data_IF_649049943642
#
_entry.id   IF_649049943642
#
_cell.length_a   1.000
_cell.length_b   1.000
_cell.length_c   1.000
_cell.angle_alpha   90.00
_cell.angle_beta   90.00
_cell.angle_gamma   90.00
#
_symmetry.space_group_name_H-M   'P 1'
#
loop_
_entity.id
_entity.type
_entity.pdbx_description
1 polymer ?
#
# COMPACT_ATOMS: atom_id res chain seq x y z
N UNK A 1 23.71 9.16 90.35
CA UNK A 1 23.76 8.70 88.87
C UNK A 1 22.48 7.97 89.04
N UNK A 2 21.82 8.53 88.19
CA UNK A 2 19.87 8.29 87.31
C UNK A 2 19.63 7.36 87.74
N UNK A 3 17.96 7.80 88.17
CA UNK A 3 16.98 6.68 88.58
C UNK A 3 16.63 5.84 87.11
N UNK A 4 15.87 4.75 87.27
CA UNK A 4 14.61 4.25 86.30
C UNK A 4 13.77 3.23 87.50
N UNK A 5 12.62 3.43 87.55
CA UNK A 5 11.07 3.02 87.91
C UNK A 5 10.36 2.39 86.72
N UNK A 6 9.67 1.40 87.17
CA UNK A 6 8.55 1.00 86.59
C UNK A 6 7.84 0.30 85.84
N UNK A 7 7.17 -0.74 86.14
CA UNK A 7 5.90 -1.33 85.30
C UNK A 7 5.94 -2.18 84.44
N UNK A 8 5.41 -3.36 84.78
CA UNK A 8 4.10 -3.94 84.04
C UNK A 8 3.06 -3.46 82.42
N UNK A 9 3.23 -4.39 81.54
CA UNK A 9 2.40 -3.76 80.63
C UNK A 9 1.21 -5.47 79.82
N UNK A 10 0.51 -5.25 80.10
CA UNK A 10 -0.87 -6.02 79.19
C UNK A 10 0.03 -6.34 77.82
N UNK A 11 -0.42 -7.47 77.11
CA UNK A 11 -0.20 -8.19 76.29
C UNK A 11 -1.39 -8.23 75.73
N UNK A 12 -2.23 -7.16 75.40
CA UNK A 12 -3.42 -7.54 74.17
C UNK A 12 -3.20 -8.02 72.98
N UNK A 13 -3.18 -8.88 72.57
CA UNK A 13 -3.77 -9.45 71.03
C UNK A 13 -4.54 -8.95 70.20
N UNK A 14 -3.86 -8.33 69.52
CA UNK A 14 -4.60 -7.54 68.09
C UNK A 14 -5.07 -8.65 66.82
N UNK A 15 -5.93 -9.59 66.64
CA UNK A 15 -6.06 -9.85 65.51
C UNK A 15 -6.23 -9.13 64.08
N UNK A 16 -5.63 -8.16 63.61
CA UNK A 16 -5.77 -7.60 62.46
C UNK A 16 -5.62 -8.46 60.92
N UNK A 17 -7.15 -8.52 60.81
CA UNK A 17 -7.40 -9.18 59.14
C UNK A 17 -6.92 -8.05 58.37
N UNK A 18 -5.85 -9.06 57.17
CA UNK A 18 -5.21 -8.38 55.87
C UNK A 18 -6.69 -8.10 54.95
N UNK A 19 -7.22 -7.03 55.31
CA UNK A 19 -8.30 -7.19 53.97
C UNK A 19 -6.99 -6.79 52.59
N UNK A 20 -7.01 -7.99 51.51
CA UNK A 20 -6.52 -8.00 50.51
C UNK A 20 -7.55 -6.78 49.80
N UNK A 21 -7.04 -5.52 49.10
CA UNK A 21 -7.65 -5.06 48.17
C UNK A 21 -7.49 -6.07 46.75
N UNK A 22 -8.88 -5.39 46.41
CA UNK A 22 -8.79 -6.70 45.26
C UNK A 22 -7.79 -5.66 44.29
N UNK A 23 -7.17 -6.58 43.19
CA UNK A 23 -6.36 -6.30 42.52
C UNK A 23 -6.98 -5.29 41.13
N UNK A 24 -6.85 -4.24 41.38
CA UNK A 24 -7.38 -3.13 40.18
C UNK A 24 -6.83 -3.63 39.12
N UNK A 25 -8.15 -4.52 37.99
CA UNK A 25 -7.66 -4.68 37.02
C UNK A 25 -6.94 -3.74 36.05
N UNK A 26 -6.18 -3.44 35.71
CA UNK A 26 -5.23 -2.53 34.63
C UNK A 26 -6.67 -2.16 33.24
N UNK A 27 -7.29 -1.14 33.39
CA UNK A 27 -8.20 -0.50 32.46
C UNK A 27 -7.04 -0.46 31.00
N UNK A 28 -7.80 -0.85 29.75
CA UNK A 28 -7.48 -1.55 28.95
C UNK A 28 -7.30 0.46 28.41
N UNK A 29 -6.14 0.36 27.96
CA UNK A 29 -5.16 1.82 27.55
C UNK A 29 -6.25 2.23 26.53
N UNK A 30 -6.62 3.33 26.84
CA UNK A 30 -7.90 4.47 25.46
C UNK A 30 -6.61 4.30 24.47
N UNK A 31 -7.22 3.97 22.98
CA UNK A 31 -6.48 4.14 21.89
C UNK A 31 -6.81 5.68 21.42
N UNK A 32 -5.40 6.45 20.96
CA UNK A 32 -5.52 7.44 20.32
C UNK A 32 -6.41 7.75 19.36
N UNK A 33 -7.22 9.31 19.03
CA UNK A 33 -7.29 9.60 17.47
C UNK A 33 -6.54 8.75 16.50
N UNK A 34 -5.06 8.90 16.92
CA UNK A 34 -4.33 9.16 15.52
C UNK A 34 -4.18 7.54 15.86
N UNK A 35 -4.12 6.69 16.20
CA UNK A 35 -3.43 4.96 16.23
C UNK A 35 -4.84 4.61 15.90
N UNK A 36 -6.35 4.89 16.40
CA UNK A 36 -7.62 4.64 15.29
C UNK A 36 -7.33 4.94 13.82
N UNK A 37 -7.32 5.93 13.32
CA UNK A 37 -6.16 6.38 12.23
C UNK A 37 -5.95 5.15 11.72
N UNK A 38 -4.51 5.23 12.15
CA UNK A 38 -3.35 4.55 11.55
C UNK A 38 -4.40 2.81 11.43
N UNK A 39 -4.51 2.51 12.20
CA UNK A 39 -5.30 0.96 12.52
C UNK A 39 -6.08 0.67 11.21
N UNK A 40 -7.29 1.45 11.08
CA UNK A 40 -8.41 1.65 10.16
C UNK A 40 -7.85 1.68 8.77
N UNK A 41 -7.16 2.13 8.56
CA UNK A 41 -5.78 2.69 7.05
C UNK A 41 -5.35 1.77 7.07
N UNK A 42 -4.63 1.04 7.71
CA UNK A 42 -3.77 -0.31 7.61
C UNK A 42 -4.80 -1.45 7.36
N UNK A 43 -5.82 -1.54 7.93
CA UNK A 43 -6.86 -2.47 7.38
C UNK A 43 -7.39 -2.41 6.47
N UNK A 44 -7.56 -1.20 5.53
CA UNK A 44 -8.17 -0.66 4.47
C UNK A 44 -7.53 -1.45 3.41
N UNK A 45 -5.68 -0.95 3.38
CA UNK A 45 -4.73 -1.33 2.60
C UNK A 45 -4.61 -2.99 2.51
N UNK A 46 -5.00 -3.36 3.52
CA UNK A 46 -4.53 -4.72 3.61
C UNK A 46 -5.88 -5.76 2.53
N UNK A 47 -7.13 -4.93 2.65
CA UNK A 47 -8.47 -5.40 1.75
C UNK A 47 -7.72 -5.00 0.43
N UNK A 48 -7.31 -4.33 0.39
CA UNK A 48 -6.79 -3.86 -1.22
C UNK A 48 -6.09 -4.46 -1.81
N UNK A 49 -5.08 -5.30 -0.93
CA UNK A 49 -4.26 -5.82 -1.38
C UNK A 49 -4.28 -7.41 -1.39
N UNK A 50 -6.00 -7.86 -0.84
CA UNK A 50 -6.25 -9.21 -0.89
C UNK A 50 -7.69 -9.58 -1.66
N UNK A 51 -8.10 -8.22 -2.45
CA UNK A 51 -9.17 -8.71 -3.82
C UNK A 51 -8.50 -8.10 -5.00
N UNK A 52 -9.16 -8.72 -6.01
CA UNK A 52 -9.48 -8.40 -7.14
C UNK A 52 -11.02 -8.30 -7.90
N UNK A 53 -11.61 -8.55 -6.80
CA UNK A 53 -13.14 -7.91 -7.13
C UNK A 53 -13.31 -6.25 -7.59
N UNK A 54 -13.79 -6.04 -8.68
CA UNK A 54 -14.27 -4.91 -9.03
C UNK A 54 -15.55 -4.27 -7.74
N UNK A 55 -15.99 -5.02 -7.57
CA UNK A 55 -16.99 -4.52 -6.02
C UNK A 55 -16.65 -3.94 -4.69
N UNK A 56 -15.59 -4.80 -4.56
CA UNK A 56 -14.79 -4.75 -3.22
C UNK A 56 -13.65 -3.78 -3.26
N UNK A 57 -13.39 -3.27 -4.43
CA UNK A 57 -12.46 -2.34 -4.68
C UNK A 57 -12.81 -0.98 -4.84
N UNK A 58 -14.24 -0.98 -5.31
CA UNK A 58 -15.41 0.21 -5.14
C UNK A 58 -15.31 0.41 -3.63
N UNK A 59 -15.63 -0.42 -3.08
CA UNK A 59 -15.97 -0.12 -1.76
C UNK A 59 -14.40 0.24 -0.89
N UNK A 60 -13.28 -0.01 -1.01
CA UNK A 60 -12.43 -0.03 -0.59
C UNK A 60 -11.93 1.57 -0.68
N UNK A 61 -12.10 2.07 -2.00
CA UNK A 61 -12.26 3.42 -2.70
C UNK A 61 -13.13 4.39 -1.98
N UNK A 62 -14.08 3.82 -1.42
CA UNK A 62 -15.11 4.85 -0.65
C UNK A 62 -14.15 4.70 1.04
N UNK A 63 -13.51 3.46 0.94
CA UNK A 63 -12.95 3.77 2.84
C UNK A 63 -11.82 4.56 2.92
N UNK A 64 -11.14 4.67 1.42
CA UNK A 64 -9.83 5.88 1.44
C UNK A 64 -10.52 7.21 1.47
N UNK A 65 -12.00 7.35 0.84
CA UNK A 65 -12.49 8.35 0.99
C UNK A 65 -12.43 9.28 2.43
N UNK A 66 -12.99 8.36 3.29
CA UNK A 66 -13.33 8.72 4.83
C UNK A 66 -11.92 9.01 5.27
N UNK A 67 -10.79 7.88 5.20
CA UNK A 67 -9.85 7.68 5.43
C UNK A 67 -8.96 9.45 5.00
N UNK A 68 -8.97 9.89 4.28
CA UNK A 68 -8.82 10.98 3.44
C UNK A 68 -9.06 12.22 4.18
N UNK A 69 -10.61 12.07 4.25
CA UNK A 69 -11.47 13.20 5.08
C UNK A 69 -10.89 13.56 5.96
N UNK A 70 -10.45 12.13 7.64
CA UNK A 70 -10.12 12.33 8.58
C UNK A 70 -8.95 12.84 8.31
N UNK A 71 -7.64 12.59 7.74
CA UNK A 71 -6.04 12.97 7.96
C UNK A 71 -5.96 13.53 6.56
N UNK A 72 -6.67 14.94 6.50
CA UNK A 72 -6.55 15.59 5.04
C UNK A 72 -5.30 15.98 4.76
N UNK A 73 -4.02 16.06 5.31
CA UNK A 73 -2.71 15.91 5.68
C UNK A 73 -2.24 14.97 4.93
N UNK A 74 -2.50 13.85 5.32
CA UNK A 74 -2.05 12.44 5.22
C UNK A 74 -2.13 11.59 3.63
N UNK A 75 -0.61 11.69 2.64
CA UNK A 75 -1.01 11.46 1.37
C UNK A 75 -1.34 9.83 1.12
N UNK A 76 -1.37 9.54 1.92
CA UNK A 76 -1.76 7.96 1.77
C UNK A 76 -2.88 7.70 1.33
N UNK A 77 -3.65 8.08 1.83
CA UNK A 77 -5.15 7.44 1.59
C UNK A 77 -5.70 7.97 -0.04
N UNK A 78 -5.12 9.05 -0.57
CA UNK A 78 -4.99 9.65 -1.83
C UNK A 78 -4.35 8.52 -3.13
N UNK A 79 -2.97 8.19 -2.25
CA UNK A 79 -2.40 7.74 -3.22
C UNK A 79 -2.55 6.02 -3.35
N UNK A 80 -3.19 5.10 -1.70
CA UNK A 80 -4.15 4.32 -2.38
C UNK A 80 -5.60 4.36 -2.69
N UNK A 81 -5.93 5.17 -3.31
CA UNK A 81 -7.50 5.74 -3.64
C UNK A 81 -7.04 5.71 -5.13
N UNK A 82 -5.32 6.30 -5.98
CA UNK A 82 -4.92 6.02 -7.40
C UNK A 82 -5.19 4.43 -7.52
N UNK A 83 -4.21 3.88 -6.47
CA UNK A 83 -4.11 2.69 -6.76
C UNK A 83 -5.46 1.76 -6.91
N UNK A 84 -6.00 1.69 -6.23
CA UNK A 84 -7.40 1.05 -6.42
C UNK A 84 -8.06 1.51 -7.22
N UNK A 85 -8.38 2.56 -8.10
CA UNK A 85 -8.95 2.62 -9.16
C UNK A 85 -7.80 2.23 -10.37
N UNK A 86 -6.65 2.25 -10.26
CA UNK A 86 -5.98 1.55 -11.57
C UNK A 86 -6.01 -0.11 -11.41
N UNK A 87 -6.30 -0.63 -10.41
CA UNK A 87 -6.57 -2.01 -10.10
C UNK A 87 -8.07 -2.21 -10.85
N UNK A 88 -9.05 -1.65 -10.03
CA UNK A 88 -10.44 -1.43 -10.66
C UNK A 88 -10.76 -1.85 -12.10
N UNK A 89 -9.49 -0.39 -12.95
CA UNK A 89 -9.28 -0.39 -14.50
C UNK A 89 -9.32 -1.25 -15.17
N UNK A 90 -7.93 -2.65 -14.24
CA UNK A 90 -7.75 -3.68 -14.99
C UNK A 90 -8.70 -5.07 -14.77
N UNK A 91 -9.12 -5.12 -13.67
CA UNK A 91 -10.19 -6.31 -13.28
C UNK A 91 -11.56 -5.87 -13.63
N UNK A 92 -12.09 -4.84 -13.78
CA UNK A 92 -13.64 -4.54 -14.33
C UNK A 92 -13.90 -5.34 -15.90
N UNK A 93 -14.88 -5.90 -15.84
CA UNK A 93 -15.86 -6.10 -16.94
C UNK A 93 -16.67 -4.81 -17.75
N UNK A 94 -16.61 -3.94 -16.57
CA UNK A 94 -17.15 -2.42 -17.75
C UNK A 94 -16.70 -2.35 -18.65
N UNK A 95 -17.48 -1.50 -19.53
CA UNK A 95 -16.99 -0.78 -20.89
C UNK A 95 -15.78 0.39 -20.75
N UNK A 96 -15.14 0.85 -21.54
CA UNK A 96 -14.37 1.72 -21.57
C UNK A 96 -14.48 3.11 -20.83
N UNK A 97 -15.46 3.58 -20.88
CA UNK A 97 -16.02 4.99 -20.30
C UNK A 97 -16.04 4.78 -18.70
N UNK A 98 -16.20 3.20 -18.27
CA UNK A 98 -16.02 3.59 -16.61
C UNK A 98 -14.99 3.17 -16.65
N UNK A 99 -14.08 2.57 -17.22
CA UNK A 99 -12.33 2.54 -17.02
C UNK A 99 -11.65 4.03 -16.89
N UNK A 100 -12.08 4.56 -17.74
CA UNK A 100 -11.42 6.19 -18.10
C UNK A 100 -12.01 6.77 -16.95
N UNK A 101 -13.38 6.75 -16.40
CA UNK A 101 -13.93 7.51 -15.19
C UNK A 101 -12.66 7.07 -13.86
N UNK A 102 -12.28 5.39 -14.21
CA UNK A 102 -11.73 5.52 -12.72
C UNK A 102 -10.35 5.43 -12.78
N UNK A 103 -9.88 5.87 -14.24
CA UNK A 103 -8.27 6.18 -14.18
C UNK A 103 -8.29 7.59 -14.15
N UNK A 104 -9.75 8.41 -14.16
CA UNK A 104 -9.93 9.98 -14.22
C UNK A 104 -9.31 10.08 -12.45
N UNK A 105 -10.20 9.22 -11.77
CA UNK A 105 -10.21 9.41 -10.40
C UNK A 105 -9.03 8.88 -9.67
N UNK A 106 -7.93 8.26 -10.50
CA UNK A 106 -6.62 8.07 -10.16
C UNK A 106 -6.06 9.08 -10.42
N UNK A 107 -6.15 9.61 -11.51
CA UNK A 107 -5.22 10.90 -11.63
C UNK A 107 -5.66 11.96 -11.28
N UNK A 108 -6.74 12.43 -10.47
CA UNK A 108 -6.81 13.13 -9.43
C UNK A 108 -6.44 13.01 -8.24
N UNK A 109 -6.70 11.69 -7.26
CA UNK A 109 -6.12 11.48 -6.34
C UNK A 109 -5.12 11.34 -6.16
N UNK A 110 -3.98 10.91 -7.09
CA UNK A 110 -2.76 11.11 -7.05
C UNK A 110 -2.01 11.97 -7.32
N UNK A 111 -2.92 13.51 -8.06
CA UNK A 111 -2.49 14.54 -7.91
C UNK A 111 -2.42 15.36 -6.32
N UNK A 112 -3.66 15.21 -5.89
CA UNK A 112 -3.45 15.20 -4.34
C UNK A 112 -2.14 14.87 -3.27
N UNK A 113 -2.44 13.84 -3.42
CA UNK A 113 -1.27 12.68 -3.03
C UNK A 113 0.18 13.71 -3.49
N UNK A 114 0.20 14.26 -4.64
CA UNK A 114 1.55 14.62 -4.76
C UNK A 114 1.57 16.11 -3.99
N UNK A 115 0.36 17.00 -4.30
CA UNK A 115 0.47 18.22 -3.63
C UNK A 115 0.80 17.89 -2.00
N UNK A 116 0.14 17.21 -1.47
CA UNK A 116 0.52 16.76 -0.11
C UNK A 116 1.88 16.20 0.45
N UNK A 117 3.04 16.04 -0.80
CA UNK A 117 4.33 15.51 -0.18
C UNK A 117 4.62 14.45 -0.13
N UNK A 118 3.84 13.54 -0.83
CA UNK A 118 3.98 12.22 -1.06
C UNK A 118 5.50 11.58 -1.85
N UNK A 119 5.63 10.35 -1.56
CA UNK A 119 7.42 10.10 -1.57
C UNK A 119 7.23 10.12 -3.82
N UNK A 120 7.95 11.15 -4.04
CA UNK A 120 7.78 11.18 -5.34
C UNK A 120 7.86 9.95 -6.44
N UNK A 121 9.14 9.05 -5.98
CA UNK A 121 9.09 7.91 -6.88
C UNK A 121 8.12 7.29 -6.87
N UNK A 122 7.72 6.93 -5.56
CA UNK A 122 6.37 6.20 -5.94
C UNK A 122 4.80 6.75 -6.36
N UNK A 123 5.25 7.78 -6.15
CA UNK A 123 4.29 8.37 -7.27
C UNK A 123 4.09 8.49 -8.65
N UNK A 124 5.38 8.68 -9.02
CA UNK A 124 5.64 8.83 -10.64
C UNK A 124 5.54 6.68 -11.25
N UNK A 125 5.41 6.36 -10.32
CA UNK A 125 5.64 5.02 -10.39
C UNK A 125 4.22 4.57 -10.52
N UNK A 126 3.07 5.13 -9.67
CA UNK A 126 1.95 5.02 -10.07
C UNK A 126 1.27 6.00 -11.19
N UNK A 127 2.17 6.96 -11.48
CA UNK A 127 1.20 7.80 -12.65
C UNK A 127 1.89 6.92 -13.79
N UNK A 128 2.66 6.47 -13.82
CA UNK A 128 3.12 5.49 -15.35
C UNK A 128 2.10 4.42 -15.27
N UNK A 129 1.59 3.65 -14.13
CA UNK A 129 0.63 3.02 -14.20
C UNK A 129 -0.82 3.01 -14.69
N UNK A 130 -1.07 4.35 -14.07
CA UNK A 130 -2.23 5.07 -14.73
C UNK A 130 -2.34 5.21 -16.10
N UNK A 131 -0.98 5.80 -16.83
CA UNK A 131 -0.67 5.76 -17.99
C UNK A 131 -0.90 4.44 -18.96
N UNK A 132 -0.37 3.36 -18.28
CA UNK A 132 -0.60 2.18 -18.82
C UNK A 132 -1.85 1.80 -19.09
N UNK A 133 -2.93 2.09 -18.42
CA UNK A 133 -4.65 1.70 -17.77
C UNK A 133 -5.22 2.42 -18.89
N UNK A 134 -4.89 4.06 -19.29
CA UNK A 134 -5.01 4.58 -19.99
C UNK A 134 -4.65 3.96 -21.78
N UNK A 135 -3.47 3.68 -21.93
CA UNK A 135 -3.36 2.99 -23.39
C UNK A 135 -4.06 1.70 -23.62
N UNK A 136 -4.26 0.45 -22.50
CA UNK A 136 -5.44 -0.46 -22.68
C UNK A 136 -6.41 -0.23 -22.59
N UNK A 137 -7.23 0.83 -22.43
CA UNK A 137 -8.52 1.45 -22.90
C UNK A 137 -8.68 1.53 -23.83
N UNK A 138 -7.66 2.22 -24.79
CA UNK A 138 -7.26 2.61 -26.79
C UNK A 138 -6.24 2.42 -26.84
N UNK A 139 -5.83 1.46 -26.90
CA UNK A 139 -4.34 1.37 -27.51
C UNK A 139 -4.06 2.15 -28.52
N UNK A 140 -4.91 1.94 -29.79
CA UNK A 140 -4.36 2.50 -31.01
C UNK A 140 -4.70 3.65 -31.19
N UNK A 141 -5.01 4.02 -30.34
CA UNK A 141 -5.38 5.92 -30.21
C UNK A 141 -4.44 6.72 -29.25
N UNK A 142 -4.70 6.27 -28.01
CA UNK A 142 -3.55 6.52 -26.54
C UNK A 142 -2.39 6.12 -26.74
N UNK A 143 -1.85 5.45 -27.33
CA UNK A 143 0.02 5.23 -27.63
C UNK A 143 1.23 6.20 -27.38
N UNK A 144 0.39 7.22 -28.67
CA UNK A 144 1.41 8.44 -28.59
C UNK A 144 1.16 9.68 -27.81
N UNK A 145 -0.05 9.64 -27.12
CA UNK A 145 -0.17 10.43 -25.76
C UNK A 145 0.71 9.52 -24.70
N UNK A 146 0.61 8.44 -24.18
CA UNK A 146 0.61 7.78 -22.73
C UNK A 146 2.10 7.54 -22.73
N UNK A 147 2.35 6.62 -23.66
CA UNK A 147 3.38 5.82 -24.15
C UNK A 147 4.65 6.56 -23.86
N UNK A 148 4.65 7.79 -24.55
CA UNK A 148 6.23 8.62 -24.12
C UNK A 148 6.22 9.26 -22.67
N UNK A 149 5.35 9.85 -22.11
CA UNK A 149 4.49 9.55 -20.63
C UNK A 149 5.38 8.59 -19.68
N UNK A 150 4.61 8.16 -19.61
CA UNK A 150 4.99 6.85 -18.97
C UNK A 150 6.61 5.70 -19.17
N UNK A 151 7.05 6.41 -19.64
CA UNK A 151 8.73 6.02 -20.27
C UNK A 151 9.05 7.38 -19.40
N UNK A 152 9.08 8.48 -19.69
CA UNK A 152 9.62 9.62 -18.89
C UNK A 152 9.55 9.25 -17.51
N UNK A 153 7.90 8.90 -16.96
CA UNK A 153 7.64 9.08 -15.76
C UNK A 153 8.72 7.64 -14.76
N UNK A 154 8.76 6.56 -15.53
CA UNK A 154 9.54 5.09 -15.36
C UNK A 154 11.24 5.95 -15.23
N UNK A 155 11.62 6.56 -15.91
CA UNK A 155 13.01 6.81 -16.00
C UNK A 155 13.27 7.80 -14.57
N UNK A 156 11.99 8.90 -14.59
CA UNK A 156 12.31 9.96 -13.33
C UNK A 156 12.70 9.02 -12.14
N UNK A 157 11.21 8.26 -12.29
CA UNK A 157 11.15 6.95 -10.68
C UNK A 157 12.74 6.65 -10.47
N UNK A 158 13.35 5.60 -11.65
CA UNK A 158 14.54 5.56 -11.91
C UNK A 158 15.42 6.34 -10.82
N UNK A 159 15.57 7.37 -11.11
CA UNK A 159 16.54 7.88 -10.83
C UNK A 159 16.35 8.71 -9.57
N UNK A 160 15.23 9.04 -8.85
CA UNK A 160 14.94 8.92 -7.64
C UNK A 160 15.14 8.27 -7.23
N UNK A 161 14.52 6.77 -7.08
CA UNK A 161 15.16 5.95 -6.09
C UNK A 161 14.97 4.29 -6.93
N UNK A 162 16.08 4.00 -7.42
CA UNK A 162 16.18 2.84 -8.11
C UNK A 162 16.46 1.49 -7.33
N UNK A 163 15.63 1.56 -6.23
CA UNK A 163 15.39 0.54 -5.41
C UNK A 163 14.00 0.57 -4.60
N UNK A 164 13.25 1.10 -5.42
CA UNK A 164 11.98 1.09 -5.05
C UNK A 164 11.45 -0.16 -6.23
N UNK A 165 11.09 -1.76 -5.56
CA UNK A 165 10.63 -2.82 -6.22
C UNK A 165 9.55 -2.40 -7.50
N UNK A 166 8.74 -1.49 -6.69
CA UNK A 166 7.06 -1.48 -7.97
C UNK A 166 7.79 -0.75 -9.13
N UNK A 167 8.55 0.09 -9.27
CA UNK A 167 8.88 0.87 -10.58
C UNK A 167 9.60 -0.74 -11.59
N UNK A 168 10.05 -1.34 -11.16
CA UNK A 168 10.37 -2.35 -12.12
C UNK A 168 9.57 -3.47 -12.60
N UNK A 169 8.49 -4.07 -11.64
CA UNK A 169 7.33 -4.31 -11.94
C UNK A 169 6.31 -3.71 -13.38
N UNK A 170 6.37 -2.47 -12.75
CA UNK A 170 5.43 -1.47 -14.00
C UNK A 170 6.11 -1.02 -14.99
N UNK A 171 7.75 -1.35 -15.08
CA UNK A 171 8.74 -1.56 -16.20
C UNK A 171 8.42 -2.42 -16.73
N UNK A 172 8.65 -3.76 -16.12
CA UNK A 172 8.08 -4.88 -16.92
C UNK A 172 6.93 -5.18 -17.59
N UNK A 173 5.62 -4.48 -17.11
CA UNK A 173 4.32 -4.48 -17.78
C UNK A 173 4.17 -4.19 -18.67
N UNK A 174 5.23 -2.90 -18.57
CA UNK A 174 5.21 -1.94 -19.77
C UNK A 174 5.66 -2.45 -21.22
N UNK A 175 6.77 -3.54 -20.69
CA UNK A 175 7.44 -3.95 -21.94
C UNK A 175 6.77 -5.00 -22.31
N UNK A 176 5.95 -5.50 -21.13
CA UNK A 176 5.29 -7.42 -21.25
C UNK A 176 4.19 -6.63 -22.31
N UNK A 177 3.86 -5.58 -22.43
CA UNK A 177 2.61 -5.63 -23.24
C UNK A 177 3.16 -4.59 -24.46
N UNK A 178 3.73 -4.49 -24.66
CA UNK A 178 4.41 -3.85 -26.08
C UNK A 178 4.55 -4.90 -26.79
N UNK A 179 4.28 -4.91 -27.83
CA UNK A 179 4.26 -5.49 -29.33
C UNK A 179 5.90 -6.03 -29.25
N UNK A 180 6.02 -7.54 -30.12
CA UNK A 180 7.83 -7.70 -30.44
C UNK A 180 8.23 -7.47 -31.21
N UNK A 181 7.65 -6.65 -32.27
CA UNK A 181 8.42 -6.29 -33.27
C UNK A 181 8.33 -5.12 -32.62
N UNK A 182 8.06 -4.39 -32.08
CA UNK A 182 8.64 -3.10 -31.36
C UNK A 182 9.59 -3.26 -29.61
N UNK A 183 10.08 -4.24 -30.14
CA UNK A 183 10.94 -4.80 -28.86
C UNK A 183 10.27 -5.47 -27.37
N UNK A 184 9.36 -5.26 -27.32
CA UNK A 184 8.59 -5.89 -26.11
C UNK A 184 8.03 -7.10 -26.19
N UNK A 185 7.49 -7.73 -25.64
CA UNK A 185 7.01 -9.06 -25.29
C UNK A 185 7.82 -9.43 -23.89
N UNK A 186 7.13 -10.87 -23.69
CA UNK A 186 7.47 -11.89 -22.50
C UNK A 186 8.67 -11.81 -22.11
N UNK A 187 9.65 -12.44 -23.11
CA UNK A 187 10.95 -12.74 -23.33
C UNK A 187 12.08 -11.09 -22.95
N UNK A 188 11.42 -9.89 -23.18
CA UNK A 188 11.62 -8.67 -22.66
C UNK A 188 11.64 -7.73 -21.61
N UNK A 189 10.54 -8.76 -21.11
CA UNK A 189 9.99 -7.91 -19.57
C UNK A 189 10.62 -8.95 -18.83
N UNK A 190 10.80 -10.42 -18.90
CA UNK A 190 11.48 -11.10 -18.10
C UNK A 190 12.89 -10.70 -16.96
N UNK A 191 13.55 -10.08 -17.91
CA UNK A 191 14.81 -9.39 -16.86
C UNK A 191 14.27 -7.98 -16.10
N UNK A 192 13.27 -7.23 -16.30
CA UNK A 192 12.66 -6.51 -15.80
C UNK A 192 11.85 -7.01 -14.17
N UNK A 193 11.50 -8.20 -14.72
CA UNK A 193 10.40 -8.90 -13.93
C UNK A 193 11.63 -9.57 -12.29
N UNK A 194 12.53 -10.29 -12.77
CA UNK A 194 13.58 -10.75 -12.21
C UNK A 194 14.22 -9.37 -11.58
N UNK A 195 14.77 -8.31 -11.69
CA UNK A 195 14.78 -7.30 -11.19
C UNK A 195 13.90 -7.17 -10.23
N UNK A 196 12.74 -6.67 -10.23
CA UNK A 196 11.91 -6.36 -9.05
C UNK A 196 11.54 -7.93 -8.70
N UNK A 197 11.81 -8.48 -8.80
CA UNK A 197 12.08 -9.92 -7.55
C UNK A 197 13.21 -9.71 -6.58
N UNK A 198 14.60 -9.23 -6.96
CA UNK A 198 15.57 -9.16 -6.29
C UNK A 198 15.21 -7.86 -5.26
N UNK A 199 14.56 -6.73 -6.06
CA UNK A 199 14.52 -5.48 -4.96
C UNK A 199 13.46 -5.61 -4.01
N UNK A 200 12.01 -6.97 -4.42
CA UNK A 200 11.51 -6.89 -3.05
C UNK A 200 11.80 -8.04 -2.50
N UNK A 201 12.35 -8.87 -2.96
CA UNK A 201 13.31 -9.67 -1.74
C UNK A 201 14.24 -8.87 -0.55
N UNK A 202 14.84 -7.61 -0.64
CA UNK A 202 15.25 -6.68 -0.07
C UNK A 202 14.36 -5.49 0.89
N UNK A 203 13.22 -5.32 0.14
CA UNK A 203 12.28 -4.41 -0.02
C UNK A 203 11.84 -4.20 1.61
N UNK A 204 11.44 -3.11 2.35
CA UNK A 204 11.36 -2.68 3.69
C UNK A 204 10.44 -1.65 3.61
N UNK A 205 9.22 -1.98 3.84
CA UNK A 205 8.24 -0.21 3.91
C UNK A 205 8.54 0.22 4.82
N UNK A 206 8.69 2.09 4.39
CA UNK A 206 9.43 3.00 5.62
C UNK A 206 8.51 2.83 7.16
N UNK A 207 7.12 2.82 6.67
CA UNK A 207 6.03 2.60 7.73
C UNK A 207 5.03 1.75 7.39
N UNK A 208 4.78 0.92 8.70
CA UNK A 208 3.08 0.08 8.59
C UNK A 208 2.65 -0.06 7.18
N UNK A 209 2.61 1.55 7.03
CA UNK A 209 1.41 1.94 6.08
C UNK A 209 2.33 2.20 4.92
N UNK A 210 3.62 2.53 4.47
CA UNK A 210 3.92 2.81 2.99
C UNK A 210 3.33 1.93 2.16
N UNK A 211 3.62 2.28 1.21
CA UNK A 211 3.18 1.52 -0.16
C UNK A 211 3.91 -0.40 -0.19
N UNK A 212 3.18 -0.96 0.01
CA UNK A 212 3.53 -2.62 -0.15
C UNK A 212 3.19 -3.34 -0.99
N UNK A 213 2.45 -2.90 -2.16
CA UNK A 213 2.07 -3.88 -3.46
C UNK A 213 2.70 -4.03 -3.81
N UNK A 214 2.37 -4.94 -5.41
CA UNK A 214 3.06 -5.13 -6.54
C UNK A 214 3.71 -7.09 -6.18
N UNK A 215 4.33 -7.24 -5.22
CA UNK A 215 4.71 -8.54 -4.85
C UNK A 215 4.01 -9.50 -5.39
N UNK A 216 2.72 -9.67 -4.85
CA UNK A 216 1.68 -10.77 -5.47
C UNK A 216 1.57 -10.72 -7.12
N UNK A 217 1.65 -9.73 -7.72
CA UNK A 217 1.38 -9.53 -9.46
C UNK A 217 2.98 -9.86 -9.91
N UNK A 218 4.06 -9.88 -9.03
CA UNK A 218 5.06 -9.96 -9.42
C UNK A 218 4.88 -11.47 -9.73
N UNK A 219 4.80 -12.50 -8.58
CA UNK A 219 5.05 -13.46 -8.46
C UNK A 219 3.99 -14.61 -9.34
N UNK A 220 2.67 -13.98 -9.56
CA UNK A 220 1.86 -14.27 -11.10
C UNK A 220 2.55 -13.88 -12.13
N UNK A 221 3.01 -13.21 -12.59
CA UNK A 221 3.86 -12.74 -13.67
C UNK A 221 5.03 -13.67 -14.06
N UNK A 222 5.57 -13.93 -12.71
CA UNK A 222 6.74 -14.74 -13.30
C UNK A 222 6.13 -16.37 -13.33
N UNK A 223 5.35 -16.59 -12.28
CA UNK A 223 4.27 -18.20 -12.62
C UNK A 223 4.29 -18.26 -14.23
N UNK A 224 3.44 -17.70 -14.98
CA UNK A 224 3.41 -17.67 -16.47
C UNK A 224 4.82 -18.19 -16.94
N UNK A 225 5.80 -17.61 -16.91
CA UNK A 225 7.01 -18.02 -17.83
C UNK A 225 7.41 -19.38 -17.49
N UNK A 226 6.96 -20.15 -15.94
CA UNK A 226 7.71 -21.32 -16.05
C UNK A 226 6.13 -22.50 -16.49
N UNK A 227 5.21 -22.31 -16.85
CA UNK A 227 4.41 -22.94 -17.75
C UNK A 227 4.40 -22.40 -19.05
N UNK A 228 4.92 -21.68 -19.53
CA UNK A 228 5.38 -21.63 -21.00
C UNK A 228 6.23 -22.65 -21.15
N UNK A 229 7.16 -22.99 -20.49
CA UNK A 229 8.90 -23.79 -21.10
C UNK A 229 7.84 -25.20 -20.11
N UNK A 230 7.02 -25.28 -20.13
CA UNK A 230 6.55 -27.07 -20.24
C UNK A 230 6.02 -27.40 -21.34
N UNK A 231 5.37 -26.80 -22.69
CA UNK A 231 4.98 -26.99 -23.72
C UNK A 231 5.34 -27.31 -24.94
N UNK A 232 7.00 -27.53 -24.80
CA UNK A 232 7.88 -27.88 -26.25
C UNK A 232 7.90 -29.37 -26.26
#
# INVERSE_FOLDING_TARGET
MKTTLLTLALVAASFAATAQAPAQAATPAATTASDAYAAQLGATIQELMSTGDPAQLKLVYGKLERAAAVAPQDWLPRYYQAYARVVTCFVTQEGDDSKDKYLDQADAALKEARKLGGDESELLVLQAYIGQGRMMVSPMTRFATYGSQVGLCLSQAKKLNPANPRLYLVMGNNVYFTPEQFGGGAEAAKPLYDEAQARFATFKPATALSPNWGERQLKGRLAAYSQTAGTH
#
